data_IF_386977037446
#
_entry.id   IF_386977037446
#
_cell.length_a   1.000
_cell.length_b   1.000
_cell.length_c   1.000
_cell.angle_alpha   90.00
_cell.angle_beta   90.00
_cell.angle_gamma   90.00
#
_symmetry.space_group_name_H-M   'P 1'
#
loop_
_entity.id
_entity.type
_entity.pdbx_description
1 polymer ?
#
# COMPACT_ATOMS: atom_id res chain seq x y z
N UNK A 1 10.88 24.22 4.33
CA UNK A 1 10.03 24.19 4.45
C UNK A 1 9.29 23.01 3.16
N UNK A 2 10.36 23.54 2.03
CA UNK A 2 9.67 23.26 0.38
C UNK A 2 9.47 21.19 0.08
N UNK A 3 10.74 20.84 0.73
CA UNK A 3 11.87 19.52 1.05
C UNK A 3 9.74 18.62 1.22
N UNK A 4 9.36 18.69 2.01
CA UNK A 4 8.46 18.09 2.99
C UNK A 4 7.43 17.95 2.07
N UNK A 5 6.73 19.07 1.57
CA UNK A 5 5.61 18.62 0.28
C UNK A 5 5.75 17.92 -0.83
N UNK A 6 6.68 18.08 -1.04
CA UNK A 6 7.68 17.49 -2.45
C UNK A 6 7.60 16.13 -2.04
N UNK A 7 8.50 15.46 -1.35
CA UNK A 7 8.43 14.61 -0.83
C UNK A 7 6.51 13.91 -0.47
N UNK A 8 6.03 14.31 0.20
CA UNK A 8 4.66 13.81 0.40
C UNK A 8 4.44 13.17 -1.13
N UNK A 9 3.98 14.45 -1.90
CA UNK A 9 3.84 14.09 -3.60
C UNK A 9 4.35 12.76 -3.97
N UNK A 10 5.73 13.00 -3.75
CA UNK A 10 6.51 11.65 -4.64
C UNK A 10 5.97 10.80 -3.79
N UNK A 11 5.88 10.46 -2.98
CA UNK A 11 5.31 9.07 -2.20
C UNK A 11 3.59 8.54 -2.60
N UNK A 12 2.66 10.05 -2.56
CA UNK A 12 1.39 9.66 -3.35
C UNK A 12 1.60 9.23 -4.25
N UNK A 13 2.14 9.94 -5.22
CA UNK A 13 2.44 9.29 -6.91
C UNK A 13 3.02 7.95 -7.12
N UNK A 14 3.89 7.42 -6.00
CA UNK A 14 4.46 5.90 -6.34
C UNK A 14 3.26 5.52 -5.79
N UNK A 15 2.42 5.57 -4.83
CA UNK A 15 1.48 4.67 -4.22
C UNK A 15 0.22 4.92 -5.86
N UNK A 16 -0.57 6.48 -6.19
CA UNK A 16 -1.30 6.12 -7.46
C UNK A 16 -0.19 4.82 -8.48
N UNK A 17 0.90 5.37 -8.55
CA UNK A 17 0.83 4.53 -10.01
C UNK A 17 0.90 3.01 -9.49
N UNK A 18 1.58 2.24 -7.95
CA UNK A 18 1.24 0.69 -7.65
C UNK A 18 -0.27 0.78 -8.04
N UNK A 19 -0.96 1.48 -7.35
CA UNK A 19 -2.38 1.16 -7.97
C UNK A 19 -2.63 0.73 -9.20
N UNK A 20 -2.56 1.54 -10.02
CA UNK A 20 -2.36 2.19 -11.26
C UNK A 20 -2.26 0.88 -12.57
N UNK A 21 -0.86 0.47 -11.81
CA UNK A 21 -0.36 -0.99 -12.23
C UNK A 21 -1.11 -2.41 -12.03
N UNK A 22 -1.82 -2.35 -11.09
CA UNK A 22 -2.99 -3.39 -10.54
C UNK A 22 -4.16 -3.49 -11.36
N UNK A 23 -4.24 -2.05 -11.46
CA UNK A 23 -5.81 -2.00 -12.47
C UNK A 23 -5.14 -2.66 -13.80
N UNK A 24 -4.49 -2.10 -14.29
CA UNK A 24 -3.25 -2.63 -15.62
C UNK A 24 -3.11 -4.25 -16.18
N UNK A 25 -3.24 -4.94 -14.50
CA UNK A 25 -2.98 -6.22 -14.92
C UNK A 25 -1.60 -6.55 -15.14
N UNK A 26 0.09 -5.33 -14.78
CA UNK A 26 0.91 -5.34 -15.13
C UNK A 26 1.77 -5.38 -13.15
N UNK A 27 1.86 -6.15 -12.72
CA UNK A 27 1.80 -6.87 -11.48
C UNK A 27 3.18 -6.66 -10.82
N UNK A 28 4.32 -6.58 -12.34
CA UNK A 28 5.31 -6.75 -11.83
C UNK A 28 5.55 -5.23 -11.68
N UNK A 29 5.18 -4.68 -12.25
CA UNK A 29 5.73 -3.07 -12.08
C UNK A 29 5.15 -2.93 -10.55
N UNK A 30 3.79 -2.87 -10.38
CA UNK A 30 2.61 -2.90 -9.34
C UNK A 30 3.49 -3.19 -8.02
N UNK A 31 4.20 -4.35 -8.34
CA UNK A 31 5.27 -4.66 -6.77
C UNK A 31 6.46 -3.67 -6.42
N UNK A 32 6.69 -3.84 -8.05
CA UNK A 32 8.49 -2.48 -8.12
C UNK A 32 8.04 -1.12 -7.44
N UNK A 33 6.92 -0.67 -8.00
CA UNK A 33 6.06 0.61 -6.91
C UNK A 33 6.21 0.70 -5.54
N UNK A 34 5.82 -0.94 -5.19
CA UNK A 34 5.11 -0.85 -3.70
C UNK A 34 6.99 -1.26 -3.14
N UNK A 35 7.58 -1.54 -3.70
CA UNK A 35 9.49 -1.99 -2.90
C UNK A 35 9.77 -0.30 -2.73
N UNK A 36 9.91 0.51 -4.00
CA UNK A 36 10.24 1.97 -4.19
C UNK A 36 9.37 2.79 -2.85
N UNK A 37 7.90 2.36 -2.47
CA UNK A 37 7.39 3.15 -1.23
C UNK A 37 8.22 2.76 0.15
N UNK A 38 8.01 0.91 -0.04
CA UNK A 38 8.30 0.57 1.20
C UNK A 38 10.02 0.62 1.50
N UNK A 39 10.87 0.93 1.00
CA UNK A 39 12.06 1.43 0.72
C UNK A 39 12.51 2.78 1.30
N UNK A 40 11.74 3.24 0.42
CA UNK A 40 11.74 5.29 0.63
C UNK A 40 10.87 5.84 1.35
N UNK A 41 9.75 5.82 2.11
CA UNK A 41 8.92 5.59 3.09
C UNK A 41 9.52 5.28 4.41
N UNK A 42 9.36 6.55 5.14
CA UNK A 42 10.30 6.26 6.83
C UNK A 42 8.48 5.79 7.18
N UNK A 43 8.79 4.54 8.15
CA UNK A 43 7.89 3.84 8.32
C UNK A 43 6.81 4.51 9.82
N UNK A 44 7.83 5.75 9.77
CA UNK A 44 6.68 6.57 11.08
C UNK A 44 7.39 7.72 11.51
N UNK A 45 7.28 8.58 10.36
CA UNK A 45 7.44 10.20 10.84
C UNK A 45 6.18 11.28 10.91
N UNK A 46 5.95 11.19 11.96
CA UNK A 46 4.50 12.46 11.73
C UNK A 46 4.74 14.15 11.06
N UNK A 47 5.85 13.62 10.90
CA UNK A 47 5.79 14.57 9.35
C UNK A 47 5.44 14.35 8.10
N UNK A 48 5.40 13.28 7.74
CA UNK A 48 5.11 12.71 6.67
C UNK A 48 3.57 12.16 6.34
N UNK A 49 2.39 12.92 6.05
CA UNK A 49 1.11 12.37 5.92
C UNK A 49 1.31 12.04 4.42
N UNK A 50 1.31 10.86 4.01
CA UNK A 50 0.51 10.71 2.77
C UNK A 50 -0.89 10.29 3.52
N UNK A 51 -1.74 10.43 1.79
CA UNK A 51 -3.42 10.31 2.08
C UNK A 51 -3.43 8.59 2.16
N UNK A 52 -4.59 8.57 3.34
CA UNK A 52 -4.38 6.70 4.01
C UNK A 52 -4.58 5.99 3.04
N UNK A 53 -6.01 6.52 1.96
CA UNK A 53 -6.42 6.15 1.07
C UNK A 53 -5.46 5.64 -0.04
N UNK A 54 -4.87 6.39 -0.60
CA UNK A 54 -3.50 5.45 -1.64
C UNK A 54 -3.23 4.54 -0.66
N UNK A 55 -2.34 4.33 0.32
CA UNK A 55 -1.76 2.89 1.26
C UNK A 55 -2.83 2.29 1.29
N UNK A 56 -4.14 2.42 1.57
CA UNK A 56 -5.56 1.37 1.20
C UNK A 56 -5.52 1.15 0.43
N UNK A 57 -5.46 1.52 -1.24
CA UNK A 57 -5.68 1.36 -2.28
C UNK A 57 -4.54 -0.11 -2.89
N UNK A 58 -3.42 0.81 -2.27
CA UNK A 58 -2.06 -0.23 -2.81
C UNK A 58 -1.89 -1.57 -2.14
N UNK A 59 -2.14 -1.32 -1.18
CA UNK A 59 -2.17 -2.88 0.04
C UNK A 59 -3.23 -3.67 0.16
N UNK A 60 -4.16 -2.75 -0.32
CA UNK A 60 -5.45 -4.02 -0.47
C UNK A 60 -5.66 -4.81 -2.11
N UNK A 61 -4.75 -3.63 -3.04
CA UNK A 61 -4.53 -4.29 -4.35
C UNK A 61 -3.78 -5.98 -4.26
N UNK A 62 -2.75 -5.48 -3.96
CA UNK A 62 -1.71 -6.42 -3.68
C UNK A 62 -1.98 -7.57 -2.78
N UNK A 63 -2.72 -7.39 -1.59
CA UNK A 63 -3.76 -8.28 -1.26
C UNK A 63 -4.75 -9.21 -2.14
N UNK A 64 -5.65 -8.89 -2.76
CA UNK A 64 -6.40 -8.97 -3.27
C UNK A 64 -5.81 -9.50 -4.84
N UNK A 65 -4.05 -9.56 -5.22
CA UNK A 65 -3.62 -10.04 -5.76
C UNK A 65 -3.10 -11.71 -5.55
N UNK A 66 -3.02 -11.89 -4.51
CA UNK A 66 -2.48 -12.76 -3.95
C UNK A 66 -3.80 -14.03 -3.30
N UNK A 67 -4.48 -13.40 -2.91
CA UNK A 67 -6.11 -13.77 -2.70
C UNK A 67 -6.71 -14.50 -4.27
N UNK A 68 -7.18 -14.36 -4.97
CA UNK A 68 -6.97 -14.74 -6.13
C UNK A 68 -6.41 -15.83 -6.39
N UNK A 69 -5.11 -15.66 -5.99
CA UNK A 69 -3.85 -17.07 -6.36
C UNK A 69 -4.19 -18.16 -5.87
N UNK A 70 -4.80 -18.13 -4.60
CA UNK A 70 -5.40 -18.95 -3.42
C UNK A 70 -4.62 -18.93 -1.61
N UNK A 71 -3.29 -17.39 -2.13
CA UNK A 71 -2.12 -17.52 -1.60
C UNK A 71 -2.18 -16.50 -0.21
N UNK A 72 -3.88 -16.89 0.58
CA UNK A 72 -3.81 -16.26 1.74
C UNK A 72 -2.71 -15.85 2.68
N UNK A 73 -2.22 -16.73 2.87
CA UNK A 73 -0.31 -16.22 3.64
C UNK A 73 0.05 -14.99 3.11
N UNK A 74 0.46 -14.92 1.91
CA UNK A 74 0.72 -13.51 1.18
C UNK A 74 -0.03 -12.46 1.30
N UNK A 75 -1.53 -12.76 0.68
CA UNK A 75 -2.44 -11.70 0.70
C UNK A 75 -2.44 -11.33 2.30
N UNK A 76 -2.66 -11.76 3.45
CA UNK A 76 -2.62 -11.45 4.71
C UNK A 76 -1.23 -10.71 5.02
N UNK A 77 -0.47 -11.19 4.59
CA UNK A 77 1.03 -9.91 5.02
C UNK A 77 1.19 -8.30 4.16
N UNK A 78 0.19 -8.74 3.47
CA UNK A 78 -0.02 -7.18 2.51
C UNK A 78 -0.72 -6.27 3.32
N UNK A 79 -2.18 -7.07 4.04
CA UNK A 79 -3.09 -6.14 4.63
C UNK A 79 -2.25 -5.80 5.89
N UNK A 80 -1.32 -6.84 6.50
CA UNK A 80 -0.82 -6.42 7.82
C UNK A 80 0.04 -5.23 7.55
N UNK A 81 1.20 -4.96 6.21
CA UNK A 81 2.04 -3.95 5.53
C UNK A 81 1.18 -2.82 5.53
N UNK A 82 0.11 -2.70 5.60
CA UNK A 82 -0.58 -1.46 4.87
C UNK A 82 -0.94 -1.05 6.35
N UNK A 83 -1.76 -2.05 7.26
CA UNK A 83 -1.80 -1.31 9.00
C UNK A 83 -0.46 -1.15 9.38
N UNK A 84 0.71 -1.40 9.04
CA UNK A 84 1.56 -0.88 9.82
C UNK A 84 1.87 0.72 9.39
N UNK A 85 1.25 1.40 8.20
CA UNK A 85 1.03 2.61 8.35
C UNK A 85 -0.10 3.38 8.93
N UNK A 86 -1.44 2.63 8.33
CA UNK A 86 -2.59 2.98 8.90
C UNK A 86 -3.28 2.31 9.81
N UNK A 87 -3.15 1.67 11.13
CA UNK A 87 -3.20 1.29 12.20
C UNK A 87 -4.75 1.29 12.44
N UNK A 88 -5.60 2.26 12.56
CA UNK A 88 -6.72 2.35 12.58
C UNK A 88 -7.77 2.29 11.52
N UNK A 89 -6.99 1.63 10.16
CA UNK A 89 -7.76 1.63 8.84
C UNK A 89 -8.75 0.47 8.89
N UNK A 90 -10.12 1.15 8.83
CA UNK A 90 -11.39 -0.06 8.94
C UNK A 90 -11.20 -0.70 7.85
N UNK A 91 -11.16 -0.22 6.63
CA UNK A 91 -11.09 -1.17 5.51
C UNK A 91 -10.29 -2.52 5.35
N UNK A 92 -8.92 -1.66 5.48
CA UNK A 92 -7.97 -3.17 5.95
C UNK A 92 -8.23 -4.68 6.76
N UNK A 93 -8.52 -3.83 8.10
CA UNK A 93 -8.99 -4.99 9.13
C UNK A 93 -9.85 -5.55 8.53
N UNK A 94 -11.17 -5.23 7.96
CA UNK A 94 -12.19 -5.91 7.39
C UNK A 94 -12.11 -6.67 6.51
N UNK A 95 -10.81 -6.73 5.31
CA UNK A 95 -10.52 -7.65 4.64
C UNK A 95 -10.00 -8.53 5.27
N UNK A 96 -8.72 -8.23 6.24
CA UNK A 96 -8.24 -9.28 6.92
C UNK A 96 -9.01 -10.24 7.82
N UNK A 97 -10.03 -9.64 8.27
CA UNK A 97 -11.29 -11.00 8.70
C UNK A 97 -11.63 -11.63 7.73
N UNK A 98 -11.64 -10.80 6.83
CA UNK A 98 -12.43 -12.23 5.79
C UNK A 98 -11.41 -13.33 5.64
N UNK A 99 -9.96 -13.22 5.53
CA UNK A 99 -9.27 -14.38 5.36
C UNK A 99 -8.93 -15.10 6.11
N UNK A 100 -9.62 -15.26 7.61
CA UNK A 100 -9.48 -16.01 8.57
C UNK A 100 -10.17 -16.93 8.36
#
# INVERSE_FOLDING_TARGET
>A
MDNFRFAQLKYSSILILCYQYFCLNDTDKAFEYLDIFEKAYPKRDENFVVIEQFIVNAYSSASAFYFVKGNYSEARKYLNKGLEYVPNNFELKNRLRVLK
#
